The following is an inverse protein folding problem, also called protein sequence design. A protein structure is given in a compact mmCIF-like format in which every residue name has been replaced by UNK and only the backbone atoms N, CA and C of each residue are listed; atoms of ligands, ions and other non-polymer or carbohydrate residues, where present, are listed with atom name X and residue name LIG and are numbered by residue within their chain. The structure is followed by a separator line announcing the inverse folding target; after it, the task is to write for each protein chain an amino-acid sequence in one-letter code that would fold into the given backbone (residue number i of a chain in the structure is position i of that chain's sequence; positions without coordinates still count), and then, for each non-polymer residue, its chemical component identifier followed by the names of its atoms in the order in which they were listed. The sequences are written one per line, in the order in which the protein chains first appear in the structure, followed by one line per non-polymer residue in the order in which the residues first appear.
data_IF_386269220477
#
_entry.id   IF_386269220477
#
_cell.length_a   1.000
_cell.length_b   1.000
_cell.length_c   1.000
_cell.angle_alpha   90.00
_cell.angle_beta   90.00
_cell.angle_gamma   90.00
#
_symmetry.space_group_name_H-M   'P 1'
#
loop_
_entity.id
_entity.type
_entity.pdbx_description
1 polymer ?
#
# COMPACT_ATOMS: atom_id res chain seq x y z
N UNK A 1 35.57 17.85 3.78
CA UNK A 1 35.28 16.54 4.82
C UNK A 1 34.28 16.42 4.12
N UNK A 2 34.62 15.41 2.94
CA UNK A 2 33.29 14.08 2.35
C UNK A 2 32.51 13.62 3.74
N UNK A 3 31.48 13.62 4.62
CA UNK A 3 30.88 12.84 5.54
C UNK A 3 29.72 12.19 4.56
N UNK A 4 29.94 10.92 4.83
CA UNK A 4 29.10 10.00 3.88
C UNK A 4 27.73 9.85 4.16
N UNK A 5 27.01 10.29 3.55
CA UNK A 5 25.22 9.83 3.41
C UNK A 5 25.29 8.27 2.99
N UNK A 6 25.78 7.50 4.14
CA UNK A 6 25.16 5.76 4.34
C UNK A 6 23.68 5.87 3.59
N UNK A 7 24.13 4.89 2.79
CA UNK A 7 23.08 4.29 1.37
C UNK A 7 21.43 4.40 2.28
N UNK A 8 20.74 5.19 2.39
CA UNK A 8 19.19 4.82 2.83
C UNK A 8 19.07 4.20 1.80
N UNK A 9 18.36 2.77 1.96
CA UNK A 9 17.47 2.07 1.34
C UNK A 9 16.44 2.41 0.39
N UNK A 10 16.98 2.72 -1.07
CA UNK A 10 16.72 3.51 -1.58
C UNK A 10 15.06 2.48 -2.36
N UNK A 11 14.15 2.99 -1.27
CA UNK A 11 12.92 2.29 -1.49
C UNK A 11 12.01 3.30 -2.70
N UNK A 12 11.08 2.65 -3.68
CA UNK A 12 10.75 3.26 -4.60
C UNK A 12 9.81 3.82 -4.39
N UNK A 13 9.30 4.41 -3.54
CA UNK A 13 8.05 4.66 -2.46
C UNK A 13 8.43 5.10 -1.03
N UNK A 14 8.15 6.81 -1.14
CA UNK A 14 8.54 7.56 -0.25
C UNK A 14 6.78 7.97 0.03
N UNK A 15 6.47 7.32 1.69
CA UNK A 15 5.29 8.29 2.04
C UNK A 15 5.66 9.57 3.04
N UNK A 16 5.06 11.00 2.08
CA UNK A 16 4.88 11.68 2.87
C UNK A 16 3.75 12.20 3.65
N UNK A 17 2.55 11.55 3.70
CA UNK A 17 1.61 11.90 4.38
C UNK A 17 0.93 10.39 4.61
N UNK A 18 1.16 9.18 5.73
CA UNK A 18 0.02 8.18 5.64
C UNK A 18 -1.24 8.09 5.80
N UNK A 19 -1.83 9.52 5.50
CA UNK A 19 -3.65 8.99 5.47
C UNK A 19 -4.08 9.28 6.97
N UNK A 20 -5.24 8.66 6.93
CA UNK A 20 -5.58 8.10 8.65
C UNK A 20 -5.14 6.87 9.27
N UNK A 21 -5.18 5.90 8.67
CA UNK A 21 -4.76 4.30 8.84
C UNK A 21 -4.44 3.64 7.97
N UNK A 22 -3.12 4.11 7.00
CA UNK A 22 -2.43 2.99 5.59
C UNK A 22 -1.53 1.91 6.39
N UNK A 23 -1.89 0.54 6.08
CA UNK A 23 -1.09 -0.30 5.94
C UNK A 23 -1.10 -1.48 4.97
N UNK A 24 0.29 -2.15 4.95
CA UNK A 24 0.47 -3.67 3.88
C UNK A 24 0.07 -4.30 4.43
N UNK A 25 -1.73 -4.93 2.70
CA UNK A 25 -1.70 -6.31 3.30
C UNK A 25 -1.92 -7.10 1.55
N UNK A 26 -2.02 -8.28 2.41
CA UNK A 26 -1.94 -9.19 1.15
C UNK A 26 -3.26 -9.99 1.52
N UNK A 27 -3.28 -11.01 1.58
CA UNK A 27 -4.20 -12.20 1.15
C UNK A 27 -4.40 -12.48 2.71
N UNK A 28 -3.41 -12.71 3.67
CA UNK A 28 -3.34 -12.65 4.97
C UNK A 28 -2.99 -13.75 4.97
N UNK A 29 -2.76 -14.25 6.79
CA UNK A 29 -1.87 -15.79 6.98
C UNK A 29 -2.76 -16.63 7.97
N UNK A 30 -3.00 -17.70 7.12
CA UNK A 30 -3.99 -18.49 7.41
C UNK A 30 -3.39 -19.84 8.27
N UNK A 31 -3.57 -20.46 9.47
CA UNK A 31 -3.43 -21.42 9.97
C UNK A 31 -3.26 -21.28 11.48
N UNK A 32 -2.77 -19.63 12.15
CA UNK A 32 -2.42 -19.61 13.23
C UNK A 32 -3.09 -19.08 14.34
N UNK A 33 -5.15 -19.64 14.08
CA UNK A 33 -5.75 -18.86 15.21
C UNK A 33 -5.71 -19.76 16.14
N UNK A 34 -4.79 -21.17 16.36
CA UNK A 34 -4.65 -21.94 17.60
C UNK A 34 -3.48 -20.96 18.28
N UNK A 35 -2.97 -20.54 18.16
CA UNK A 35 -2.20 -19.25 18.87
C UNK A 35 -2.84 -18.32 18.90
N UNK A 36 -3.88 -18.21 18.47
CA UNK A 36 -4.24 -16.92 19.31
C UNK A 36 -3.78 -15.49 18.09
N UNK A 37 -3.24 -15.75 16.65
CA UNK A 37 -3.21 -15.32 15.46
C UNK A 37 -4.31 -15.08 14.66
N UNK A 38 -4.33 -13.80 14.41
CA UNK A 38 -5.82 -14.26 13.06
C UNK A 38 -5.20 -13.83 11.73
N UNK A 39 -5.87 -14.39 10.92
CA UNK A 39 -5.86 -13.95 9.98
C UNK A 39 -5.61 -12.82 8.99
N UNK A 40 -5.92 -11.50 9.49
CA UNK A 40 -5.27 -10.50 8.69
C UNK A 40 -5.81 -10.32 7.11
N UNK A 41 -5.30 -9.95 6.66
CA UNK A 41 -5.66 -9.79 5.17
C UNK A 41 -6.04 -8.12 4.97
N UNK A 42 -5.92 -8.11 3.66
CA UNK A 42 -7.39 -7.10 2.79
C UNK A 42 -8.66 -7.52 3.33
N UNK A 43 -9.07 -6.39 3.98
CA UNK A 43 -10.67 -6.57 4.83
C UNK A 43 -11.49 -6.65 3.56
N UNK A 44 -11.86 -5.81 2.36
CA UNK A 44 -11.82 -6.06 1.23
C UNK A 44 -11.03 -7.06 -0.30
N UNK A 45 -11.01 -8.17 -0.01
CA UNK A 45 -9.87 -9.14 -0.74
C UNK A 45 -10.22 -8.55 -2.13
N UNK A 46 -11.24 -8.57 -2.35
CA UNK A 46 -11.68 -8.70 -3.91
C UNK A 46 -11.20 -7.25 -4.44
N UNK A 47 -11.18 -6.23 -3.93
CA UNK A 47 -10.69 -4.83 -4.60
C UNK A 47 -9.22 -5.44 -4.22
N UNK A 48 -8.36 -5.73 -3.88
CA UNK A 48 -7.19 -6.11 -3.66
C UNK A 48 -6.84 -6.63 -4.82
N UNK A 49 -7.59 -7.80 -4.96
CA UNK A 49 -7.06 -8.51 -6.47
C UNK A 49 -7.06 -8.05 -7.50
N UNK A 50 -8.79 -7.52 -7.46
CA UNK A 50 -8.58 -6.19 -8.91
C UNK A 50 -7.81 -5.67 -9.18
N UNK A 51 -7.37 -4.35 -7.74
CA UNK A 51 -6.45 -3.93 -7.88
C UNK A 51 -4.85 -4.51 -8.66
N UNK A 52 -4.46 -5.50 -7.79
CA UNK A 52 -3.09 -6.35 -8.18
C UNK A 52 -3.07 -7.19 -9.82
N UNK A 53 -4.58 -7.05 -10.29
CA UNK A 53 -4.67 -7.72 -11.58
C UNK A 53 -4.44 -6.68 -12.31
N UNK A 54 -4.80 -5.52 -12.11
CA UNK A 54 -4.76 -4.61 -13.05
C UNK A 54 -3.41 -3.91 -13.17
N UNK A 55 -2.25 -4.03 -12.42
CA UNK A 55 -1.12 -3.61 -12.92
C UNK A 55 -0.23 -5.32 -12.79
N UNK A 56 -0.75 -6.76 -13.58
CA UNK A 56 -0.18 -7.20 -13.79
C UNK A 56 -0.04 -8.65 -12.52
N UNK A 57 0.07 -8.23 -11.50
CA UNK A 57 0.52 -8.50 -9.92
C UNK A 57 -0.28 -9.62 -9.87
N UNK A 58 0.20 -11.31 -9.13
CA UNK A 58 -0.58 -11.90 -8.91
C UNK A 58 -1.52 -11.17 -7.58
N UNK A 59 -2.41 -12.60 -8.11
CA UNK A 59 -3.83 -11.83 -6.67
C UNK A 59 -3.49 -12.07 -5.34
N UNK A 60 -2.24 -12.48 -4.85
CA UNK A 60 -1.68 -12.83 -3.41
C UNK A 60 -0.41 -11.65 -3.22
N UNK A 61 -0.62 -10.58 -4.10
CA UNK A 61 0.50 -9.45 -3.85
C UNK A 61 0.09 -8.83 -3.01
N UNK A 62 1.49 -8.37 -1.89
CA UNK A 62 0.55 -7.25 -0.91
C UNK A 62 0.39 -5.81 -1.77
N UNK A 63 -0.38 -5.57 -1.08
CA UNK A 63 -0.30 -3.56 -1.68
C UNK A 63 -0.96 -3.09 -0.73
N UNK A 64 -1.34 -1.90 -0.20
CA UNK A 64 -1.80 -0.46 0.25
C UNK A 64 -3.28 -0.39 0.49
N UNK A 65 -3.68 -1.03 1.64
CA UNK A 65 -4.97 -0.68 2.17
C UNK A 65 -5.30 0.78 3.22
N UNK A 66 -5.81 1.69 2.63
CA UNK A 66 -6.34 3.22 3.21
C UNK A 66 -7.76 2.99 3.53
N UNK A 67 -7.64 3.84 4.64
CA UNK A 67 -8.95 3.44 5.59
C UNK A 67 -9.22 5.32 5.82
N UNK A 68 -10.52 5.37 4.97
CA UNK A 68 -11.54 6.82 4.99
C UNK A 68 -10.62 8.12 4.53
N UNK A 69 -9.23 8.55 4.75
CA UNK A 69 -8.13 9.40 4.01
C UNK A 69 -7.52 8.41 3.70
N UNK A 70 -6.62 8.50 2.26
CA UNK A 70 -5.76 7.97 1.48
C UNK A 70 -4.46 8.58 2.04
N UNK A 71 -3.51 8.09 1.65
CA UNK A 71 -1.98 8.63 1.81
C UNK A 71 -1.62 9.33 0.69
N UNK A 72 -0.17 10.45 0.32
CA UNK A 72 -0.03 10.98 -0.24
C UNK A 72 1.67 10.00 -0.52
N UNK A 73 2.05 9.79 -1.13
CA UNK A 73 3.07 8.47 -2.01
C UNK A 73 3.74 9.99 -3.11
N UNK A 74 5.21 9.79 -2.56
CA UNK A 74 5.62 10.73 -3.75
C UNK A 74 6.78 8.87 -4.22
N UNK A 75 6.46 8.58 -5.78
CA UNK A 75 7.45 7.42 -6.26
C UNK A 75 8.83 8.18 -6.99
N UNK A 76 10.08 7.25 -6.28
CA UNK A 76 10.97 7.69 -6.98
C UNK A 76 11.39 6.55 -8.08
N UNK A 77 10.94 6.09 -8.82
CA UNK A 77 11.12 5.52 -9.64
C UNK A 77 9.64 5.42 -10.48
N UNK A 78 9.82 5.22 -12.31
CA UNK A 78 8.30 4.90 -12.72
C UNK A 78 8.04 3.48 -12.54
N UNK A 79 6.65 3.57 -12.39
CA UNK A 79 5.65 2.28 -11.68
C UNK A 79 4.38 2.76 -12.84
N UNK A 80 3.40 1.29 -12.99
CA UNK A 80 2.61 1.41 -12.84
C UNK A 80 1.68 1.03 -11.77
N UNK A 81 0.41 1.77 -11.20
CA UNK A 81 -0.60 1.67 -10.74
C UNK A 81 -1.78 1.25 -10.78
N UNK A 82 -2.64 0.61 -9.74
CA UNK A 82 -4.08 0.86 -9.79
C UNK A 82 -5.02 0.89 -8.67
N UNK A 83 -5.95 1.77 -8.23
CA UNK A 83 -7.09 1.59 -7.10
C UNK A 83 -8.34 1.37 -6.90
N UNK A 84 -8.58 0.42 -6.30
CA UNK A 84 -9.71 0.04 -6.35
C UNK A 84 -10.02 -0.37 -4.74
N UNK A 85 -11.74 -0.36 -4.74
CA UNK A 85 -12.65 -0.72 -3.50
C UNK A 85 -13.15 0.67 -3.26
N UNK A 86 -13.29 1.43 -2.14
CA UNK A 86 -13.83 2.69 -1.98
C UNK A 86 -14.01 3.33 -2.63
N UNK A 87 -14.63 4.37 -3.29
CA UNK A 87 -14.86 5.32 -4.04
C UNK A 87 -14.30 6.45 -3.14
N UNK A 88 -12.81 6.75 -3.51
CA UNK A 88 -11.76 7.04 -2.80
C UNK A 88 -10.84 8.08 -3.80
N UNK A 89 -11.23 8.61 -4.80
CA UNK A 89 -10.77 9.49 -6.17
C UNK A 89 -9.09 9.77 -5.92
N UNK A 90 -8.27 8.68 -6.62
CA UNK A 90 -6.72 9.40 -6.81
C UNK A 90 -6.60 10.69 -7.73
N UNK A 91 -5.78 11.31 -7.31
CA UNK A 91 -4.69 12.48 -8.33
C UNK A 91 -3.00 11.64 -8.35
N UNK A 92 -2.89 12.28 -9.15
CA UNK A 92 -1.37 12.62 -9.93
C UNK A 92 -1.26 13.59 -9.93
N UNK A 93 0.04 14.02 -9.29
CA UNK A 93 0.54 15.65 -9.10
C UNK A 93 -0.90 16.62 -8.97
N UNK A 94 -1.57 16.44 -8.60
CA UNK A 94 -2.84 16.96 -7.95
C UNK A 94 -4.23 17.03 -9.44
N UNK A 95 -3.78 16.54 -10.49
CA UNK A 95 -4.32 16.37 -11.94
C UNK A 95 -5.49 14.56 -11.20
N UNK A 96 -6.98 14.49 -11.47
CA UNK A 96 -7.98 13.24 -11.50
C UNK A 96 -7.15 12.03 -11.93
N UNK A 97 -6.58 10.87 -11.44
CA UNK A 97 -6.45 9.75 -12.19
C UNK A 97 -7.70 8.94 -12.05
N UNK A 98 -7.47 7.81 -12.87
CA UNK A 98 -8.81 6.48 -12.91
C UNK A 98 -8.62 6.02 -11.29
N UNK A 99 -10.16 5.26 -11.18
CA UNK A 99 -10.23 4.18 -10.13
C UNK A 99 -10.49 3.10 -10.86
N UNK A 100 -10.56 1.97 -10.74
CA UNK A 100 -10.50 0.96 -11.27
C UNK A 100 -9.42 0.24 -12.71
N UNK A 101 -8.86 1.31 -13.06
CA UNK A 101 -7.69 1.45 -14.44
C UNK A 101 -6.75 1.13 -13.82
N UNK A 102 -5.78 0.47 -14.61
CA UNK A 102 -4.23 0.90 -14.24
C UNK A 102 -3.65 2.25 -15.05
N UNK A 103 -2.84 3.25 -14.22
CA UNK A 103 -2.08 4.39 -14.84
C UNK A 103 -0.96 4.03 -14.64
N UNK A 104 0.27 4.89 -15.51
CA UNK A 104 1.88 5.16 -15.18
C UNK A 104 1.83 6.08 -14.44
N UNK A 105 2.71 5.67 -13.77
CA UNK A 105 3.43 7.17 -12.89
C UNK A 105 4.67 7.07 -12.90
N UNK A 106 5.25 8.24 -13.27
CA UNK A 106 6.84 8.78 -13.24
C UNK A 106 7.70 8.75 -11.97
N UNK A 107 9.07 8.56 -12.45
CA UNK A 107 9.34 8.98 -11.04
C UNK A 107 9.50 10.56 -10.71
N UNK A 108 9.29 11.01 -9.30
CA UNK A 108 9.58 12.21 -8.97
C UNK A 108 7.53 12.94 -8.71
N UNK A 109 6.58 12.24 -9.22
CA UNK A 109 5.48 12.27 -9.05
C UNK A 109 5.09 11.57 -8.09
N UNK A 110 3.70 12.45 -7.35
CA UNK A 110 3.27 12.45 -6.21
C UNK A 110 1.44 11.94 -6.61
N UNK A 111 1.33 10.66 -5.81
CA UNK A 111 -0.09 9.92 -6.33
C UNK A 111 -0.67 10.56 -4.61
N UNK A 112 -1.66 11.06 -4.46
CA UNK A 112 -3.20 11.50 -3.64
C UNK A 112 -3.93 10.94 -3.51
N UNK A 113 -4.48 11.65 -2.57
CA UNK A 113 -6.41 11.70 -3.02
C UNK A 113 -7.19 12.78 -2.84
N UNK A 114 -8.35 12.73 -3.32
CA UNK A 114 -9.56 13.65 -2.81
C UNK A 114 -10.43 13.28 -1.65
N UNK A 115 -11.29 13.51 -1.05
CA UNK A 115 -12.14 13.05 -0.03
C UNK A 115 -13.22 11.98 -0.64
N UNK A 116 -13.55 11.19 0.12
CA UNK A 116 -13.83 9.91 0.06
C UNK A 116 -15.63 10.41 0.27
N UNK A 117 -15.85 9.29 -1.43
CA UNK A 117 -17.49 9.84 -1.82
C UNK A 117 -18.46 8.79 -1.37
N UNK A 118 -17.98 7.66 -1.25
CA UNK A 118 -18.12 6.13 -0.82
C UNK A 118 -17.39 5.25 -0.44
N UNK A 119 -18.07 4.33 0.57
CA UNK A 119 -17.38 2.95 1.29
C UNK A 119 -16.61 3.24 2.35
N UNK A 120 -15.39 2.72 2.72
CA UNK A 120 -14.01 2.60 3.41
C UNK A 120 -13.14 2.74 3.39
N UNK A 121 -12.54 1.33 2.71
CA UNK A 121 -11.24 0.95 2.50
C UNK A 121 -10.88 1.17 0.80
N UNK A 122 -9.81 1.51 0.31
CA UNK A 122 -9.33 1.77 -1.02
C UNK A 122 -8.26 0.46 -0.95
N UNK A 123 -7.77 0.11 -1.85
CA UNK A 123 -6.31 -0.99 -2.28
C UNK A 123 -5.75 0.10 -3.51
N UNK A 124 -4.30 -0.20 -3.07
CA UNK A 124 -3.55 0.97 -4.14
C UNK A 124 -2.62 -0.33 -4.31
N UNK A 125 -2.57 -0.59 -5.43
CA UNK A 125 -1.32 -1.65 -5.85
C UNK A 125 -0.50 -0.78 -7.00
N UNK A 126 0.84 -1.78 -6.80
CA UNK A 126 1.59 -1.02 -7.90
C UNK A 126 2.45 -2.63 -8.23
N UNK A 127 2.82 -1.96 -9.93
CA UNK A 127 3.41 -3.06 -10.32
C UNK A 127 4.67 -4.24 -9.43
N UNK A 128 4.29 -5.04 -9.60
CA UNK A 128 5.60 -5.37 -8.88
C UNK A 128 5.33 -5.68 -7.36
N UNK A 129 4.55 -5.54 -6.75
CA UNK A 129 3.91 -5.25 -5.50
C UNK A 129 5.01 -5.00 -4.16
N UNK A 130 4.31 -4.64 -2.76
CA UNK A 130 4.68 -4.14 -2.14
C UNK A 130 5.69 -4.90 -1.49
N UNK A 131 6.98 -4.79 -1.14
CA UNK A 131 8.27 -5.70 -0.94
C UNK A 131 8.69 -5.66 0.66
N UNK A 132 7.98 -5.92 1.26
CA UNK A 132 8.11 -6.11 2.79
C UNK A 132 8.36 -7.60 3.18
N UNK A 133 8.95 -7.49 4.35
CA UNK A 133 9.36 -9.06 4.81
C UNK A 133 8.32 -9.96 5.12
N UNK A 134 7.90 -11.03 4.87
CA UNK A 134 6.86 -11.98 4.93
C UNK A 134 7.40 -12.66 6.71
N UNK A 135 6.01 -12.56 7.36
CA UNK A 135 6.12 -12.70 8.52
C UNK A 135 4.52 -13.93 8.66
N UNK A 136 5.08 -15.20 9.56
CA UNK A 136 4.31 -16.44 8.80
C UNK A 136 3.75 -16.80 7.74
N UNK A 137 4.64 -16.41 6.50
CA UNK A 137 3.74 -16.71 5.41
C UNK A 137 3.16 -15.65 4.76
N UNK A 138 3.33 -14.22 5.15
CA UNK A 138 2.36 -13.24 4.50
C UNK A 138 2.71 -11.76 5.27
N UNK A 139 2.64 -10.81 4.51
CA UNK A 139 2.81 -10.06 4.38
C UNK A 139 2.14 -8.80 4.79
N UNK A 140 0.48 -8.98 5.29
CA UNK A 140 -0.27 -8.60 6.02
C UNK A 140 0.24 -7.53 7.75
N UNK A 141 -0.45 -6.60 7.77
CA UNK A 141 0.03 -6.19 8.75
C UNK A 141 -1.47 -6.34 9.83
N UNK A 142 -0.78 -6.66 10.90
CA UNK A 142 -1.56 -6.84 12.12
C UNK A 142 -1.32 -5.82 13.38
N UNK A 143 -1.62 -4.75 13.44
CA UNK A 143 -1.02 -3.62 14.03
C UNK A 143 -1.34 -3.85 15.78
N UNK A 144 -2.58 -4.43 16.20
CA UNK A 144 -3.03 -4.94 17.72
C UNK A 144 -1.79 -5.81 17.94
N UNK A 145 -0.83 -6.68 17.31
CA UNK A 145 0.15 -7.53 17.71
C UNK A 145 1.43 -7.32 17.02
N UNK A 146 1.99 -6.30 16.95
CA UNK A 146 2.74 -5.38 16.17
C UNK A 146 3.46 -6.48 15.35
N UNK A 147 2.95 -6.97 14.41
CA UNK A 147 2.89 -8.23 13.30
C UNK A 147 3.18 -8.37 11.58
N UNK A 148 3.96 -8.05 10.82
CA UNK A 148 3.94 -7.89 9.65
C UNK A 148 4.03 -6.84 8.89
N UNK A 149 3.53 -6.51 7.89
CA UNK A 149 3.63 -5.04 7.00
C UNK A 149 5.10 -4.54 7.26
N UNK A 150 4.86 -3.24 7.08
CA UNK A 150 6.19 -2.18 7.62
C UNK A 150 6.16 -2.34 9.35
N UNK A 151 6.81 -2.90 9.89
CA UNK A 151 7.12 -3.13 11.43
C UNK A 151 6.19 -2.47 12.39
N UNK A 152 5.34 -4.08 11.66
CA UNK A 152 4.16 -4.25 12.38
C UNK A 152 2.99 -3.15 12.77
N UNK A 153 3.11 -2.10 12.13
CA UNK A 153 2.13 -1.05 12.16
C UNK A 153 1.68 -0.48 10.74
N UNK A 154 0.94 1.01 11.16
CA UNK A 154 0.68 1.66 9.94
C UNK A 154 1.83 2.63 9.38
N UNK A 155 1.18 2.98 8.03
CA UNK A 155 2.40 3.75 7.93
C UNK A 155 2.62 4.89 8.60
N UNK A 156 3.80 5.43 8.26
CA UNK A 156 4.35 6.67 8.85
C UNK A 156 4.69 8.32 7.71
N UNK A 157 4.51 9.22 8.01
CA UNK A 157 5.70 9.95 7.20
C UNK A 157 7.24 10.13 7.20
N UNK A 158 7.64 9.85 6.63
CA UNK A 158 8.94 9.51 6.16
C UNK A 158 9.23 7.76 5.94
N UNK A 159 8.09 7.23 6.36
CA UNK A 159 8.35 5.41 5.62
C UNK A 159 8.86 5.34 3.97
N UNK A 160 9.57 4.75 3.87
CA UNK A 160 10.21 3.97 2.59
C UNK A 160 9.94 2.80 2.21
N UNK A 161 9.27 2.44 1.10
CA UNK A 161 8.67 0.82 0.66
C UNK A 161 9.31 0.54 -0.96
#
# INVERSE_FOLDING_TARGET
MAGEIAGATEGAIEVLAPGLATTVQDLGRPGYYHLGIPLSGAMDQLALIAANLLVGNKEGAAGLEAVFLGPELLFRRDAVVAVCGAELPPKLDGRPAPMWESFAVQAGQTLSFNYLKKGARAYIAVAGGIDVPAVLGSRSTYPLGALGGLDGRALKAGDVL
#
